data_IF_182224602992
#
_entry.id   IF_182224602992
#
_cell.length_a   1.000
_cell.length_b   1.000
_cell.length_c   1.000
_cell.angle_alpha   90.00
_cell.angle_beta   90.00
_cell.angle_gamma   90.00
#
_symmetry.space_group_name_H-M   'P 1'
#
loop_
_entity.id
_entity.type
_entity.pdbx_description
1 polymer ?
#
# COMPACT_ATOMS: atom_id res chain seq x y z
N UNK A 1 -13.64 7.01 0.76
CA UNK A 1 -12.10 6.43 0.92
C UNK A 1 -12.20 5.92 0.06
N UNK A 2 -10.81 5.92 -0.64
CA UNK A 2 -10.36 5.00 -2.16
C UNK A 2 -9.70 3.64 -1.36
N UNK A 3 -9.74 2.94 -1.78
CA UNK A 3 -9.47 1.30 -0.80
C UNK A 3 -8.45 0.57 -2.04
N UNK A 4 -7.59 0.17 -1.61
CA UNK A 4 -6.62 -0.39 -2.03
C UNK A 4 -6.19 -1.32 -0.29
N UNK A 5 -6.11 -2.98 -1.12
CA UNK A 5 -6.19 -4.42 -0.13
C UNK A 5 -3.99 -4.12 0.17
N UNK A 6 -3.69 -3.90 -0.72
CA UNK A 6 -2.15 -3.71 -0.16
C UNK A 6 -1.49 -2.39 0.42
N UNK A 7 -2.49 -1.27 0.26
CA UNK A 7 -2.16 -0.13 1.11
C UNK A 7 -2.73 0.07 2.37
N UNK A 8 -4.17 -0.70 2.63
CA UNK A 8 -4.71 -1.12 3.25
C UNK A 8 -3.91 -1.83 4.31
N UNK A 9 -3.74 -3.29 4.23
CA UNK A 9 -2.85 -3.95 4.67
C UNK A 9 -1.46 -3.66 5.16
N UNK A 10 -0.90 -2.72 4.39
CA UNK A 10 0.38 -2.09 5.31
C UNK A 10 -0.08 -0.87 6.02
N UNK A 11 -0.64 -0.40 6.08
CA UNK A 11 -0.95 0.94 7.15
C UNK A 11 -1.35 0.06 8.49
N UNK A 12 -2.17 -1.12 8.57
CA UNK A 12 -2.68 -2.04 9.63
C UNK A 12 -1.67 -2.82 9.94
N UNK A 13 -0.65 -3.32 9.46
CA UNK A 13 0.66 -3.57 9.97
C UNK A 13 1.37 -2.52 10.71
N UNK A 14 1.62 -1.41 10.49
CA UNK A 14 1.67 -0.58 11.23
C UNK A 14 1.16 0.06 12.95
N UNK A 15 -0.18 0.37 12.40
CA UNK A 15 -1.11 0.50 13.16
C UNK A 15 -1.72 -0.35 14.73
N UNK A 16 -1.10 -1.39 14.05
CA UNK A 16 -1.34 -2.54 15.20
C UNK A 16 0.44 -2.64 16.01
N UNK A 17 0.92 -2.14 15.32
CA UNK A 17 2.29 -2.38 16.22
C UNK A 17 3.15 -3.79 15.28
N UNK A 18 2.56 -4.36 14.23
CA UNK A 18 3.52 -5.93 13.78
C UNK A 18 4.70 -5.31 13.62
N UNK A 19 4.81 -3.58 12.74
CA UNK A 19 6.14 -3.76 11.81
C UNK A 19 6.59 -2.33 12.59
N UNK A 20 7.43 -1.77 12.76
CA UNK A 20 8.12 -0.26 13.30
C UNK A 20 8.18 0.32 12.12
N UNK A 21 7.89 1.46 12.15
CA UNK A 21 8.43 1.90 10.60
C UNK A 21 9.33 4.09 11.26
N UNK A 22 10.08 4.28 10.45
CA UNK A 22 10.93 5.57 10.71
C UNK A 22 10.12 6.46 10.08
N UNK A 23 10.55 7.76 10.79
CA UNK A 23 9.80 8.99 10.76
C UNK A 23 8.99 9.58 9.62
N UNK A 24 9.82 8.92 8.60
CA UNK A 24 9.49 9.39 6.88
C UNK A 24 8.14 9.11 6.64
N UNK A 25 7.97 7.36 6.84
CA UNK A 25 7.08 6.48 6.49
C UNK A 25 5.62 6.84 7.38
N UNK A 26 5.89 7.28 8.32
CA UNK A 26 4.84 7.21 9.87
C UNK A 26 3.93 8.67 8.97
N UNK A 27 4.63 9.58 8.40
CA UNK A 27 4.69 11.12 8.02
C UNK A 27 3.70 10.80 6.30
N UNK A 28 4.31 10.09 5.82
CA UNK A 28 3.78 9.05 4.49
C UNK A 28 2.21 8.93 4.53
N UNK A 29 2.12 8.29 5.58
CA UNK A 29 0.77 7.04 5.91
C UNK A 29 -0.41 8.37 6.55
N UNK A 30 0.25 9.49 7.32
CA UNK A 30 -0.57 10.36 8.07
C UNK A 30 -1.48 11.10 6.32
N UNK A 31 -0.46 11.72 5.65
CA UNK A 31 -0.57 12.12 4.53
C UNK A 31 -1.77 11.57 3.75
N UNK A 32 -1.30 10.60 3.29
CA UNK A 32 -1.95 9.67 2.76
C UNK A 32 -3.80 9.07 3.01
N UNK A 33 -3.84 8.90 4.31
CA UNK A 33 -4.81 9.03 5.26
C UNK A 33 -5.97 10.46 5.53
N UNK A 34 -5.08 11.27 5.69
CA UNK A 34 -5.89 12.89 5.26
C UNK A 34 -6.00 13.48 3.95
N UNK A 35 -5.39 12.92 3.11
CA UNK A 35 -5.60 14.06 1.77
C UNK A 35 -6.02 13.56 0.43
N UNK A 36 -5.47 12.37 0.91
CA UNK A 36 -5.31 11.40 -0.89
C UNK A 36 -6.17 10.20 -1.23
N UNK A 37 -6.52 9.45 0.53
CA UNK A 37 -7.35 8.26 0.27
C UNK A 37 -8.91 8.87 0.43
N UNK A 38 -9.22 9.96 0.89
CA UNK A 38 -10.18 10.36 1.34
C UNK A 38 -10.95 11.24 -0.20
N UNK A 39 -10.33 11.40 -0.93
CA UNK A 39 -10.30 12.23 -2.15
C UNK A 39 -11.61 10.65 -2.93
N UNK A 40 -12.64 11.39 -3.82
CA UNK A 40 -13.25 10.57 -4.86
C UNK A 40 -13.38 10.99 -5.88
N UNK A 41 -11.90 11.95 -6.19
CA UNK A 41 -11.42 11.96 -7.91
C UNK A 41 -10.57 11.04 -8.45
N UNK A 42 -9.80 10.58 -7.22
CA UNK A 42 -8.84 9.52 -7.62
C UNK A 42 -9.38 7.64 -7.94
N UNK A 43 -8.77 6.83 -8.26
CA UNK A 43 -8.62 5.55 -7.86
C UNK A 43 -7.42 4.53 -8.26
N UNK A 44 -7.52 3.42 -7.94
CA UNK A 44 -6.68 2.51 -8.11
C UNK A 44 -6.75 1.70 -9.70
N UNK A 45 -6.05 1.39 -9.97
CA UNK A 45 -5.90 0.26 -11.19
C UNK A 45 -5.89 -1.17 -10.78
N UNK A 46 -6.85 -1.37 -10.14
CA UNK A 46 -6.47 -2.36 -9.67
C UNK A 46 -6.09 -3.94 -10.03
N UNK A 47 -6.24 -4.17 -11.87
CA UNK A 47 -6.08 -5.33 -12.57
C UNK A 47 -4.85 -4.77 -12.87
N UNK A 48 -4.07 -3.50 -12.87
CA UNK A 48 -2.52 -3.55 -13.42
C UNK A 48 -2.16 -4.06 -12.51
N UNK A 49 -2.26 -3.11 -11.11
CA UNK A 49 -1.49 -3.63 -9.99
C UNK A 49 -1.23 -5.27 -9.47
N UNK A 50 -3.07 -6.22 -9.71
CA UNK A 50 -2.62 -7.42 -9.30
C UNK A 50 -1.84 -7.94 -10.31
N UNK A 51 -1.72 -7.65 -11.78
CA UNK A 51 -1.22 -8.23 -12.41
C UNK A 51 0.31 -8.04 -11.99
N UNK A 52 0.85 -6.68 -11.91
CA UNK A 52 2.61 -6.68 -11.82
C UNK A 52 2.38 -7.63 -10.61
N UNK A 53 2.05 -7.24 -9.37
CA UNK A 53 2.22 -8.40 -8.10
C UNK A 53 2.31 -9.54 -8.40
N UNK A 54 1.36 -10.11 -9.63
CA UNK A 54 1.36 -11.71 -9.66
C UNK A 54 2.29 -11.87 -10.69
N UNK A 55 2.80 -11.24 -11.87
CA UNK A 55 3.72 -11.82 -12.61
C UNK A 55 5.22 -11.68 -11.39
N UNK A 56 5.22 -10.06 -10.82
CA UNK A 56 6.65 -10.50 -10.09
C UNK A 56 6.86 -11.76 -8.94
N UNK A 57 6.04 -12.01 -8.34
CA UNK A 57 5.64 -13.57 -7.31
C UNK A 57 5.84 -14.48 -8.02
N UNK A 58 5.38 -14.72 -9.61
CA UNK A 58 5.43 -15.87 -10.69
C UNK A 58 6.87 -15.86 -11.25
N UNK A 59 7.69 -14.95 -11.42
CA UNK A 59 8.56 -15.01 -12.34
C UNK A 59 10.28 -14.69 -11.46
N UNK A 60 9.95 -13.60 -10.43
CA UNK A 60 10.96 -13.77 -9.56
C UNK A 60 11.05 -13.77 -8.09
N UNK A 61 10.93 -13.31 -7.28
CA UNK A 61 10.62 -13.35 -5.88
C UNK A 61 9.60 -12.66 -5.25
N UNK A 62 9.18 -13.63 -4.26
CA UNK A 62 7.71 -12.99 -3.48
C UNK A 62 7.64 -11.69 -2.91
N UNK A 63 7.25 -10.82 -2.86
CA UNK A 63 7.06 -9.61 -2.29
C UNK A 63 6.52 -9.28 -0.78
N UNK A 64 7.54 -8.29 -0.13
CA UNK A 64 6.61 -8.24 1.11
C UNK A 64 5.39 -6.75 1.05
N UNK A 65 5.10 -6.77 1.82
CA UNK A 65 4.13 -5.62 1.89
C UNK A 65 4.11 -4.41 1.87
N UNK A 66 5.46 -3.76 2.23
CA UNK A 66 6.58 -2.86 1.84
C UNK A 66 6.22 -2.85 0.83
N UNK A 67 6.78 -3.59 -0.49
CA UNK A 67 6.58 -3.64 -1.82
C UNK A 67 5.71 -3.71 -2.51
N UNK A 68 4.80 -4.17 -1.81
CA UNK A 68 3.43 -4.30 -2.22
C UNK A 68 2.55 -2.84 -2.57
N UNK A 69 2.96 -2.30 -1.29
CA UNK A 69 2.23 -0.86 -0.82
C UNK A 69 2.93 0.10 -1.95
N UNK A 70 4.52 -0.20 -2.52
CA UNK A 70 4.87 1.00 -3.17
C UNK A 70 4.51 0.71 -5.02
N UNK A 71 3.68 -0.31 -5.04
CA UNK A 71 3.65 -0.78 -6.16
C UNK A 71 1.69 -0.68 -6.60
N UNK A 72 1.36 -0.50 -5.67
CA UNK A 72 -0.35 0.35 -5.28
C UNK A 72 -0.31 1.77 -5.17
#
# INVERSE_FOLDING_TARGET
MIVHKYVSEYIELYETGTVLLNKERIMLIHYLKQDILTRNDLHFDMDLIHKCVTFIEKWHFKLNSFQKFLIA
#
